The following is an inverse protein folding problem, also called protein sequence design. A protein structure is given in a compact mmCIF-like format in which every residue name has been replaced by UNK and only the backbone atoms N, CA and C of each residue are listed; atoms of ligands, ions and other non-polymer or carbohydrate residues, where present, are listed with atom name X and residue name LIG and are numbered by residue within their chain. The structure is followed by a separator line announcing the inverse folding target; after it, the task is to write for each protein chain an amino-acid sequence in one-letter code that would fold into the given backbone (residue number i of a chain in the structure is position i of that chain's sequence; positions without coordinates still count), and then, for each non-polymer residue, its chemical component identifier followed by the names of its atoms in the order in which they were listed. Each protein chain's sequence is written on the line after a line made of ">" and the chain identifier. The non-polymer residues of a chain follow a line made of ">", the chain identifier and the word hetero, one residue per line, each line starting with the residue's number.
data_IF_140713657379
#
_entry.id   IF_140713657379
#
_cell.length_a   1.000
_cell.length_b   1.000
_cell.length_c   1.000
_cell.angle_alpha   90.00
_cell.angle_beta   90.00
_cell.angle_gamma   90.00
#
_symmetry.space_group_name_H-M   'P 1'
#
loop_
_entity.id
_entity.type
_entity.pdbx_description
1 polymer ?
#
# COMPACT_ATOMS: atom_id res chain seq x y z
N UNK A 1 -22.93 -5.92 10.20
CA UNK A 1 -21.11 -5.92 10.49
C UNK A 1 -21.21 -4.40 10.37
N UNK A 2 -20.27 -4.30 10.99
CA UNK A 2 -19.46 -2.42 11.38
C UNK A 2 -18.05 -3.09 10.69
N UNK A 3 -17.67 -2.17 9.72
CA UNK A 3 -16.29 -2.29 8.98
C UNK A 3 -15.81 -1.45 9.39
N UNK A 4 -14.16 -1.68 10.21
CA UNK A 4 -13.05 -0.90 10.70
C UNK A 4 -12.19 -0.43 9.24
N UNK A 5 -12.25 0.79 8.80
CA UNK A 5 -11.33 1.46 7.86
C UNK A 5 -9.98 1.94 8.31
N UNK A 6 -9.06 1.15 8.32
CA UNK A 6 -7.58 2.19 8.01
C UNK A 6 -7.00 3.19 6.79
N UNK A 7 -6.43 4.22 7.02
CA UNK A 7 -6.42 4.74 6.04
C UNK A 7 -4.45 4.73 6.19
N UNK A 8 -3.62 4.22 5.50
CA UNK A 8 -2.18 4.10 5.64
C UNK A 8 -2.01 4.99 4.47
N UNK A 9 -0.76 5.90 5.10
CA UNK A 9 -0.34 6.61 3.83
C UNK A 9 1.15 7.11 4.75
N UNK A 10 2.13 7.41 3.18
CA UNK A 10 3.51 7.54 3.60
C UNK A 10 3.70 9.09 2.43
N UNK A 11 3.91 9.89 3.16
CA UNK A 11 3.95 11.30 2.71
C UNK A 11 5.89 11.96 3.12
N UNK A 12 6.07 12.68 1.84
CA UNK A 12 7.32 13.31 2.41
C UNK A 12 7.05 14.27 3.02
N UNK A 13 7.85 15.32 3.59
CA UNK A 13 7.62 16.52 4.41
C UNK A 13 6.95 17.54 4.13
N UNK A 14 6.55 17.44 2.52
CA UNK A 14 6.33 18.81 1.80
C UNK A 14 4.95 18.03 1.36
N UNK A 15 4.12 17.04 2.13
CA UNK A 15 2.81 16.45 1.54
C UNK A 15 2.82 15.92 0.63
N UNK A 16 4.15 15.17 -0.22
CA UNK A 16 3.72 14.19 -1.56
C UNK A 16 3.88 12.92 -1.03
N UNK A 17 3.43 12.08 -2.05
CA UNK A 17 2.77 10.58 -2.46
C UNK A 17 3.77 10.38 -3.43
N UNK A 18 4.12 11.22 -4.54
CA UNK A 18 5.10 10.92 -5.82
C UNK A 18 6.10 11.70 -6.14
N UNK A 19 7.08 11.69 -6.83
CA UNK A 19 8.20 12.69 -7.31
C UNK A 19 7.22 14.07 -8.58
N UNK A 20 6.08 13.63 -8.85
CA UNK A 20 4.95 14.41 -9.86
C UNK A 20 4.13 13.69 -10.26
N UNK A 21 3.39 14.04 -11.42
CA UNK A 21 2.14 13.55 -12.18
C UNK A 21 2.56 11.76 -12.85
N UNK A 22 1.90 10.76 -12.50
CA UNK A 22 1.86 9.72 -13.36
C UNK A 22 3.37 8.95 -13.00
N UNK A 23 4.34 9.24 -12.10
CA UNK A 23 5.70 8.67 -11.47
C UNK A 23 4.96 7.72 -10.54
N UNK A 24 5.67 7.03 -10.55
CA UNK A 24 5.68 5.69 -9.31
C UNK A 24 6.45 6.01 -7.59
N UNK A 25 5.16 5.96 -7.35
CA UNK A 25 5.97 6.08 -5.12
C UNK A 25 6.57 5.70 -5.30
N UNK A 26 7.42 4.17 -5.98
CA UNK A 26 8.21 3.46 -5.69
C UNK A 26 10.24 4.85 -5.82
N UNK A 27 9.65 5.59 -6.45
CA UNK A 27 10.91 6.33 -5.90
C UNK A 27 11.02 6.81 -5.19
N UNK A 28 10.30 6.58 -4.17
CA UNK A 28 10.43 7.38 -2.70
C UNK A 28 11.12 6.52 -1.69
N UNK A 29 10.67 4.94 -2.10
CA UNK A 29 11.13 3.89 -1.31
C UNK A 29 12.83 4.19 -1.02
N UNK A 30 13.76 4.64 -1.51
CA UNK A 30 14.97 4.42 -1.10
C UNK A 30 14.94 5.78 -0.08
N UNK A 31 13.90 6.35 0.61
CA UNK A 31 14.18 6.56 1.83
C UNK A 31 13.61 5.96 3.44
N UNK A 32 13.10 5.16 2.37
CA UNK A 32 12.03 4.16 3.47
C UNK A 32 13.61 3.15 3.99
N UNK A 33 13.13 3.12 5.47
CA UNK A 33 14.38 1.77 6.23
C UNK A 33 13.22 0.34 6.36
N UNK A 34 13.83 -0.32 6.98
CA UNK A 34 13.30 -1.63 7.08
C UNK A 34 11.63 -1.40 8.47
N UNK A 35 12.12 -0.82 9.37
CA UNK A 35 10.90 -0.44 10.39
C UNK A 35 9.78 0.18 9.93
N UNK A 36 9.97 1.34 8.66
CA UNK A 36 8.56 1.36 8.28
C UNK A 36 8.21 0.11 7.24
N UNK A 37 8.71 -0.20 6.60
CA UNK A 37 8.31 -1.43 6.10
C UNK A 37 7.82 -2.60 6.69
N UNK A 38 8.55 -3.13 7.49
CA UNK A 38 7.92 -3.73 8.58
C UNK A 38 6.26 -3.23 9.09
N UNK A 39 6.42 -2.25 9.52
CA UNK A 39 5.21 -1.62 10.13
C UNK A 39 4.20 -1.57 9.15
N UNK A 40 4.45 -1.37 7.89
CA UNK A 40 3.00 -1.49 6.80
C UNK A 40 2.70 -2.82 6.33
N UNK A 41 3.70 -3.92 6.60
CA UNK A 41 3.38 -5.39 6.06
C UNK A 41 2.93 -5.85 7.62
N UNK A 42 2.81 -4.83 9.23
CA UNK A 42 1.92 -5.33 9.85
C UNK A 42 0.71 -5.09 10.10
N UNK A 43 0.28 -3.67 9.52
CA UNK A 43 -1.03 -3.12 9.31
C UNK A 43 -1.94 -4.00 8.13
N UNK A 44 -0.80 -4.45 6.81
CA UNK A 44 -1.99 -5.14 6.14
C UNK A 44 -2.52 -6.65 6.69
N UNK A 45 -1.21 -7.03 7.90
CA UNK A 45 -1.57 -8.59 8.04
C UNK A 45 -2.63 -8.56 9.50
N UNK A 46 -2.72 -7.07 9.69
CA UNK A 46 -4.61 -7.08 10.68
C UNK A 46 -5.50 -6.73 10.46
N UNK A 47 -5.24 -6.38 8.77
CA UNK A 47 -6.44 -5.82 7.39
C UNK A 47 -6.68 -7.52 6.89
N UNK A 48 -8.49 -7.41 6.49
CA UNK A 48 -9.07 -8.37 6.13
C UNK A 48 -8.46 -8.09 4.26
N UNK A 49 -8.70 -6.76 3.66
CA UNK A 49 -8.44 -6.68 2.61
C UNK A 49 -7.72 -5.52 2.87
N UNK A 50 -6.98 -5.56 1.39
CA UNK A 50 -6.15 -3.95 1.07
C UNK A 50 -6.98 -3.32 0.06
N UNK A 51 -7.46 -2.01 0.01
CA UNK A 51 -8.49 -1.37 -1.21
C UNK A 51 -7.35 -0.13 -1.95
N UNK A 52 -6.96 0.09 -3.18
CA UNK A 52 -6.53 1.05 -3.73
C UNK A 52 -6.81 1.57 -4.55
N UNK A 53 -6.86 2.68 -5.49
CA UNK A 53 -7.53 3.24 -6.56
C UNK A 53 -6.71 2.42 -7.98
N UNK A 54 -7.54 2.45 -9.47
CA UNK A 54 -6.79 1.90 -10.18
C UNK A 54 -5.85 2.82 -10.57
N UNK A 55 -5.13 3.83 -10.54
CA UNK A 55 -4.44 4.70 -11.14
C UNK A 55 -3.15 4.11 -10.10
N UNK A 56 -3.14 3.77 -8.69
CA UNK A 56 -2.36 3.23 -8.24
C UNK A 56 -1.70 1.53 -8.52
N UNK A 57 -2.62 1.27 -9.32
CA UNK A 57 -2.44 -0.16 -9.75
C UNK A 57 -1.48 -0.32 -11.35
N UNK A 58 -2.21 1.07 -12.07
CA UNK A 58 -1.53 1.19 -13.19
C UNK A 58 -0.22 2.05 -13.47
N UNK A 59 0.12 2.41 -12.40
CA UNK A 59 1.35 3.41 -11.99
C UNK A 59 2.19 2.54 -11.85
N UNK A 60 1.91 1.87 -10.10
CA UNK A 60 2.94 1.17 -9.23
C UNK A 60 3.26 -0.63 -9.59
N UNK A 61 2.02 -1.14 -10.21
CA UNK A 61 2.08 -2.17 -10.52
C UNK A 61 2.69 -3.19 -9.01
N UNK A 62 1.82 -2.95 -7.80
CA UNK A 62 2.03 -3.60 -6.53
C UNK A 62 1.67 -4.98 -6.52
N UNK A 63 2.24 -5.78 -5.30
CA UNK A 63 1.86 -7.06 -5.01
C UNK A 63 0.59 -7.11 -4.08
N UNK A 64 1.19 -5.88 -3.28
CA UNK A 64 -0.20 -5.46 -2.02
C UNK A 64 -0.30 -7.09 -1.27
N UNK A 65 0.96 -7.37 -0.48
CA UNK A 65 0.91 -8.66 -0.20
C UNK A 65 1.71 -8.81 1.41
N UNK A 66 1.70 -9.23 2.60
CA UNK A 66 2.55 -9.31 3.65
C UNK A 66 3.72 -9.57 3.39
N UNK A 67 5.10 -9.55 4.05
CA UNK A 67 6.25 -10.34 4.32
C UNK A 67 6.33 -11.66 4.57
N UNK A 68 6.50 -12.62 3.69
CA UNK A 68 5.97 -13.89 4.38
C UNK A 68 6.91 -14.58 5.32
N UNK A 69 8.12 -14.15 5.48
CA UNK A 69 8.59 -14.42 6.76
C UNK A 69 8.30 -13.74 7.47
N UNK A 70 7.97 -12.96 8.03
CA UNK A 70 7.02 -12.18 9.09
C UNK A 70 5.78 -12.74 9.63
N UNK A 71 5.27 -13.23 8.55
CA UNK A 71 3.48 -13.31 8.65
C UNK A 71 3.19 -14.37 7.89
N UNK A 72 3.86 -15.64 7.85
CA UNK A 72 3.86 -16.73 7.13
C UNK A 72 2.21 -17.67 7.05
N UNK A 73 2.18 -17.88 5.82
CA UNK A 73 0.55 -18.23 5.18
C UNK A 73 -0.47 -16.98 5.37
N UNK A 74 -0.38 -15.82 5.65
CA UNK A 74 -1.42 -14.49 5.89
C UNK A 74 -1.62 -14.24 4.23
N UNK A 75 -2.72 -14.49 3.86
CA UNK A 75 -3.17 -13.72 2.72
C UNK A 75 -4.19 -12.79 2.80
N UNK A 76 -3.99 -12.31 1.71
CA UNK A 76 -5.22 -10.81 1.79
C UNK A 76 -5.92 -10.38 1.12
N UNK A 77 -6.63 -10.14 1.06
CA UNK A 77 -7.96 -9.83 -0.75
C UNK A 77 -7.29 -8.43 -0.92
N UNK A 78 -7.41 -8.06 -2.14
CA UNK A 78 -6.95 -6.75 -2.83
C UNK A 78 -8.07 -6.62 -3.45
N UNK A 79 -8.43 -5.25 -3.35
CA UNK A 79 -9.88 -4.20 -4.19
C UNK A 79 -9.27 -2.95 -4.87
N UNK A 80 -9.43 -3.34 -5.81
CA UNK A 80 -9.33 -2.46 -6.98
C UNK A 80 -10.74 -1.52 -7.42
N UNK A 81 -10.74 -0.07 -6.88
CA UNK A 81 -11.57 1.13 -6.84
C UNK A 81 -11.19 1.45 -8.18
N UNK A 82 -12.11 2.05 -9.50
CA UNK A 82 -12.31 2.46 -10.40
C UNK A 82 -13.30 2.67 -10.80
N UNK A 83 -13.28 3.83 -11.92
CA UNK A 83 -14.45 3.91 -12.66
C UNK A 83 -14.38 3.07 -13.67
N UNK A 84 -15.13 2.19 -14.20
CA UNK A 84 -15.78 1.96 -15.51
C UNK A 84 -15.27 2.94 -16.92
N UNK A 85 -14.92 2.37 -17.96
CA UNK A 85 -14.18 2.98 -18.77
C UNK A 85 -15.57 3.72 -19.70
#
# INVERSE_FOLDING_TARGET
>A
MNSIVTLLVEVSLNGKIDEGNGVSSKSFYRYQNSSVRDFTHKIRSESDCIVIGRKTLETDNPYLSVDQKLFPGKKISKVIVGRKP
#
